data_IF_483142575133
#
_entry.id   IF_483142575133
#
_cell.length_a   1.000
_cell.length_b   1.000
_cell.length_c   1.000
_cell.angle_alpha   90.00
_cell.angle_beta   90.00
_cell.angle_gamma   90.00
#
_symmetry.space_group_name_H-M   'P 1'
#
loop_
_entity.id
_entity.type
_entity.pdbx_description
1 polymer ?
#
# COMPACT_ATOMS: atom_id res chain seq x y z
N UNK A 1 14.95 -47.96 -31.70
CA UNK A 1 13.58 -48.04 -31.65
C UNK A 1 13.04 -46.61 -31.69
N UNK A 2 12.67 -45.86 -32.70
CA UNK A 2 12.24 -44.19 -32.64
C UNK A 2 10.99 -44.50 -32.64
N UNK A 3 10.28 -44.11 -31.86
CA UNK A 3 8.97 -43.37 -32.06
C UNK A 3 8.70 -41.88 -32.74
N UNK A 4 8.31 -41.92 -33.85
CA UNK A 4 7.55 -40.61 -33.58
C UNK A 4 6.39 -40.18 -33.80
N UNK A 5 6.02 -39.74 -32.63
CA UNK A 5 4.58 -38.64 -32.86
C UNK A 5 4.05 -37.79 -33.44
N UNK A 6 3.89 -37.66 -34.70
CA UNK A 6 3.39 -36.53 -35.51
C UNK A 6 1.69 -36.20 -34.57
N UNK A 7 1.48 -34.58 -34.51
CA UNK A 7 0.20 -34.19 -33.72
C UNK A 7 -0.25 -33.34 -34.84
N UNK A 8 -0.97 -33.22 -35.70
CA UNK A 8 -1.59 -32.63 -36.78
C UNK A 8 -2.20 -31.34 -36.03
N UNK A 9 -1.95 -30.30 -36.67
CA UNK A 9 -2.61 -29.08 -35.84
C UNK A 9 -3.73 -28.67 -37.11
N UNK A 10 -4.51 -28.56 -36.41
CA UNK A 10 -6.02 -28.28 -37.16
C UNK A 10 -6.63 -26.89 -36.62
N UNK A 11 -6.53 -25.90 -37.97
CA UNK A 11 -6.75 -24.46 -37.75
C UNK A 11 -8.17 -24.32 -37.86
N UNK A 12 -8.84 -23.63 -37.23
CA UNK A 12 -10.11 -23.14 -36.84
C UNK A 12 -10.56 -21.85 -37.29
N UNK A 13 -10.42 -21.55 -38.56
CA UNK A 13 -10.91 -20.25 -38.44
C UNK A 13 -12.32 -19.93 -38.29
N UNK A 14 -12.73 -18.79 -37.51
CA UNK A 14 -14.03 -18.08 -37.43
C UNK A 14 -14.08 -16.50 -37.82
N UNK A 15 -14.95 -16.73 -38.59
CA UNK A 15 -15.67 -15.26 -39.48
C UNK A 15 -16.25 -14.36 -38.58
N UNK A 16 -15.47 -13.36 -38.69
CA UNK A 16 -15.70 -11.97 -38.19
C UNK A 16 -17.01 -11.45 -38.80
N UNK A 17 -18.27 -11.38 -38.39
CA UNK A 17 -19.76 -10.53 -39.00
C UNK A 17 -19.43 -9.49 -38.50
N UNK A 18 -19.52 -8.34 -39.31
CA UNK A 18 -19.94 -7.03 -39.10
C UNK A 18 -21.31 -7.01 -38.80
N UNK A 19 -22.58 -6.39 -38.08
CA UNK A 19 -23.67 -5.54 -38.84
C UNK A 19 -23.85 -4.32 -38.33
N UNK A 20 -23.91 -3.50 -39.51
CA UNK A 20 -23.54 -2.23 -39.44
C UNK A 20 -25.36 -1.62 -39.96
N UNK A 21 -25.84 -0.85 -39.01
CA UNK A 21 -26.80 0.68 -39.10
C UNK A 21 -27.86 0.16 -38.94
N UNK A 22 -28.65 1.66 -38.25
CA UNK A 22 -29.80 1.96 -38.65
C UNK A 22 -30.14 2.78 -37.65
N UNK A 23 -30.41 4.40 -38.40
CA UNK A 23 -31.31 5.45 -38.27
C UNK A 23 -31.64 6.19 -36.92
N UNK A 24 -31.12 7.31 -37.14
CA UNK A 24 -31.75 8.72 -36.39
C UNK A 24 -33.12 8.96 -36.99
N UNK A 25 -34.17 8.65 -36.02
CA UNK A 25 -35.73 9.35 -36.69
C UNK A 25 -35.62 10.62 -35.86
N UNK A 26 -35.97 11.58 -36.48
CA UNK A 26 -36.41 13.23 -36.03
C UNK A 26 -37.58 12.92 -36.03
N UNK A 27 -38.36 13.14 -35.34
CA UNK A 27 -39.62 13.83 -34.95
C UNK A 27 -39.60 15.24 -34.67
N UNK A 28 -40.59 15.76 -35.24
CA UNK A 28 -40.61 17.64 -34.89
C UNK A 28 -42.34 17.65 -35.08
N UNK A 29 -42.41 18.76 -33.68
CA UNK A 29 -43.46 19.01 -33.73
C UNK A 29 -44.87 19.05 -32.73
N UNK A 30 -45.09 19.61 -31.88
CA UNK A 30 -46.55 21.00 -31.95
C UNK A 30 -46.24 21.53 -30.93
N UNK A 31 -46.06 23.04 -31.39
CA UNK A 31 -46.60 24.01 -30.71
C UNK A 31 -48.34 24.17 -30.32
N UNK A 32 -48.33 24.01 -28.66
CA UNK A 32 -49.78 24.90 -28.66
C UNK A 32 -49.86 25.53 -26.61
N UNK A 33 -49.98 26.72 -27.09
CA UNK A 33 -49.78 27.92 -26.68
C UNK A 33 -50.78 27.66 -25.03
N UNK A 34 -50.89 28.59 -24.11
CA UNK A 34 -51.64 29.38 -22.70
C UNK A 34 -51.68 28.08 -21.81
N UNK A 35 -51.14 28.13 -20.49
CA UNK A 35 -51.84 29.13 -19.69
C UNK A 35 -50.99 29.34 -18.39
N UNK A 36 -50.83 30.73 -18.22
CA UNK A 36 -50.50 31.42 -16.84
C UNK A 36 -51.20 31.27 -15.92
N UNK A 37 -50.75 30.23 -14.89
CA UNK A 37 -50.76 30.18 -13.46
C UNK A 37 -49.75 30.78 -12.18
N UNK A 38 -49.56 31.84 -11.95
CA UNK A 38 -48.52 32.09 -10.83
C UNK A 38 -48.47 31.12 -9.51
N UNK A 39 -47.09 30.98 -9.74
CA UNK A 39 -46.23 30.35 -8.60
C UNK A 39 -45.07 30.84 -8.37
N UNK A 40 -45.40 30.94 -7.31
CA UNK A 40 -44.04 32.10 -6.29
C UNK A 40 -42.90 31.33 -6.23
N UNK A 41 -41.25 31.33 -6.67
CA UNK A 41 -40.61 30.91 -6.23
C UNK A 41 -39.99 30.34 -4.96
N UNK A 42 -40.12 29.13 -4.85
CA UNK A 42 -39.74 28.55 -3.41
C UNK A 42 -38.67 28.28 -3.95
N UNK A 43 -37.61 28.78 -2.56
CA UNK A 43 -36.49 29.05 -2.70
C UNK A 43 -36.17 27.47 -2.07
N UNK A 44 -35.21 26.77 -3.24
CA UNK A 44 -34.52 25.79 -3.47
C UNK A 44 -33.25 26.22 -2.93
N UNK A 45 -32.82 25.95 -1.56
CA UNK A 45 -31.60 25.99 -0.56
C UNK A 45 -31.04 25.38 -1.20
N UNK A 46 -30.24 25.39 -1.99
CA UNK A 46 -29.03 24.53 -2.71
C UNK A 46 -28.23 24.47 -1.14
N UNK A 47 -28.50 23.03 -1.00
CA UNK A 47 -27.93 22.43 -0.16
C UNK A 47 -26.55 22.07 -0.73
N UNK A 48 -25.39 23.09 -0.61
CA UNK A 48 -23.69 22.82 -1.02
C UNK A 48 -23.82 21.53 -0.19
N UNK A 49 -23.48 20.51 -0.37
CA UNK A 49 -23.06 18.97 -0.16
C UNK A 49 -21.61 19.13 -0.24
N UNK A 50 -20.81 20.29 0.91
CA UNK A 50 -19.35 20.24 0.69
C UNK A 50 -18.65 19.03 0.96
N UNK A 51 -18.49 18.24 -0.20
CA UNK A 51 -17.64 17.58 -0.05
C UNK A 51 -16.39 17.93 0.36
N UNK A 52 -16.10 17.66 1.46
CA UNK A 52 -15.23 17.45 2.55
C UNK A 52 -14.34 16.54 2.04
N UNK A 53 -13.05 16.32 1.57
CA UNK A 53 -12.04 15.75 1.01
C UNK A 53 -11.69 14.82 1.74
N UNK A 54 -12.25 14.02 2.22
CA UNK A 54 -12.23 12.55 3.38
C UNK A 54 -10.49 12.39 2.92
N UNK A 55 -9.49 12.44 3.36
CA UNK A 55 -8.25 12.14 3.50
C UNK A 55 -8.56 11.07 3.50
N UNK A 56 -8.30 9.82 2.51
CA UNK A 56 -8.73 8.28 2.47
C UNK A 56 -8.05 7.76 4.18
N UNK A 57 -8.29 6.86 4.90
CA UNK A 57 -8.35 6.97 6.03
C UNK A 57 -7.08 5.51 5.58
N UNK A 58 -5.94 5.08 5.84
CA UNK A 58 -5.06 3.94 5.65
C UNK A 58 -5.79 3.14 6.08
N UNK A 59 -6.12 1.77 5.55
CA UNK A 59 -6.25 1.11 5.91
C UNK A 59 -4.75 -0.22 6.76
N UNK A 60 -4.78 0.28 7.82
CA UNK A 60 -3.77 -0.87 8.32
C UNK A 60 -3.53 -2.24 8.19
N UNK A 61 -4.45 -3.00 8.33
CA UNK A 61 -4.76 -4.39 8.01
C UNK A 61 -4.25 -4.44 6.46
N UNK A 62 -4.53 -3.88 5.96
CA UNK A 62 -4.34 -4.01 4.15
C UNK A 62 -2.62 -3.17 4.02
N UNK A 63 -2.52 -2.79 4.62
CA UNK A 63 -1.08 -2.33 4.44
C UNK A 63 0.16 -3.19 5.04
N UNK A 64 -0.37 -3.75 6.39
CA UNK A 64 0.51 -5.24 6.76
C UNK A 64 0.17 -6.17 6.18
N UNK A 65 -1.16 -6.56 5.46
CA UNK A 65 -1.11 -7.57 4.20
C UNK A 65 -0.39 -7.78 3.14
N UNK A 66 0.02 -6.54 2.43
CA UNK A 66 0.41 -6.20 1.66
C UNK A 66 2.22 -6.13 1.54
N UNK A 67 2.81 -5.80 2.66
CA UNK A 67 3.81 -6.09 3.33
C UNK A 67 4.66 -7.68 3.47
N UNK A 68 2.98 -8.37 3.76
CA UNK A 68 3.54 -9.70 4.35
C UNK A 68 3.75 -10.34 2.75
N UNK A 69 2.88 -10.09 1.58
CA UNK A 69 2.73 -10.51 -0.01
C UNK A 69 4.78 -10.52 -0.15
N UNK A 70 5.63 -10.04 0.56
CA UNK A 70 7.05 -9.89 0.00
C UNK A 70 7.57 -10.82 1.13
N UNK A 71 7.41 -11.66 1.87
CA UNK A 71 7.97 -12.18 3.09
C UNK A 71 8.74 -13.48 1.94
N UNK A 72 10.20 -13.97 2.28
CA UNK A 72 11.24 -14.77 1.13
C UNK A 72 11.88 -13.73 0.34
N UNK A 73 11.27 -12.23 0.18
CA UNK A 73 12.13 -11.96 -1.04
C UNK A 73 13.42 -11.44 -0.43
N UNK A 74 15.09 -11.52 -1.41
CA UNK A 74 16.02 -11.29 -0.77
C UNK A 74 16.22 -10.08 -0.28
N UNK A 75 17.65 -9.91 0.80
CA UNK A 75 17.77 -9.17 1.23
C UNK A 75 19.24 -8.57 0.12
N UNK A 76 18.29 -7.41 -0.28
CA UNK A 76 19.58 -6.47 -1.40
C UNK A 76 20.35 -5.38 -0.85
N UNK A 77 21.35 -5.02 -0.76
CA UNK A 77 21.85 -3.57 0.15
C UNK A 77 21.65 -2.52 -1.41
N UNK A 78 20.93 -1.64 -0.58
CA UNK A 78 20.57 -0.35 -1.68
C UNK A 78 19.54 -0.43 -2.47
N UNK A 79 18.61 -1.22 -2.18
CA UNK A 79 17.26 -1.90 -2.90
C UNK A 79 15.95 -1.56 -2.67
N UNK A 80 15.50 -1.25 -3.48
CA UNK A 80 13.58 -1.03 -3.32
C UNK A 80 12.93 -1.76 -3.79
N UNK A 81 13.34 -2.90 -4.79
CA UNK A 81 12.97 -3.23 -6.32
C UNK A 81 12.76 -4.90 -5.90
N UNK A 82 11.23 -4.98 -5.62
CA UNK A 82 10.45 -6.04 -5.42
C UNK A 82 10.47 -7.58 -6.26
N UNK A 83 11.64 -7.37 -7.62
CA UNK A 83 11.93 -8.33 -8.34
C UNK A 83 13.60 -8.75 -7.70
N UNK A 84 14.27 -7.74 -7.43
CA UNK A 84 15.51 -7.72 -6.71
C UNK A 84 15.76 -7.77 -5.77
N UNK A 85 15.22 -7.32 -4.86
CA UNK A 85 14.89 -7.41 -3.46
C UNK A 85 15.07 -6.23 -2.66
N UNK A 86 15.60 -6.26 -1.71
CA UNK A 86 14.87 -5.03 -0.42
C UNK A 86 16.16 -4.85 0.70
N UNK A 87 16.20 -3.62 0.59
CA UNK A 87 17.52 -3.25 2.41
C UNK A 87 16.08 -2.83 3.18
N UNK A 88 15.96 -2.96 4.52
CA UNK A 88 15.68 -2.36 5.48
C UNK A 88 14.63 -1.27 5.36
N UNK A 89 15.06 -0.19 5.09
CA UNK A 89 14.53 1.05 4.82
C UNK A 89 13.94 1.21 2.89
N UNK A 90 14.65 0.41 2.29
CA UNK A 90 13.87 0.11 1.11
C UNK A 90 12.11 -0.89 0.70
N UNK A 91 12.40 -1.67 1.79
CA UNK A 91 11.33 -2.13 2.28
C UNK A 91 10.42 -1.48 2.71
N UNK A 92 10.51 -0.94 3.77
CA UNK A 92 9.89 0.31 4.76
C UNK A 92 9.12 0.98 3.33
N UNK A 93 10.24 1.84 2.29
CA UNK A 93 9.39 2.98 1.69
C UNK A 93 8.71 2.41 0.46
N UNK A 94 8.99 1.41 0.18
CA UNK A 94 8.19 0.65 -0.97
C UNK A 94 6.78 0.19 -0.61
N UNK A 95 6.95 -0.44 0.52
CA UNK A 95 5.34 -0.48 1.30
C UNK A 95 4.49 0.79 1.52
N UNK A 96 5.37 1.64 1.93
CA UNK A 96 4.50 2.95 2.95
C UNK A 96 3.99 4.17 1.21
N UNK A 97 5.04 3.79 0.09
CA UNK A 97 4.62 4.43 -1.15
C UNK A 97 3.38 3.79 -1.86
N UNK A 98 3.26 2.63 -1.40
CA UNK A 98 1.66 2.16 -2.06
C UNK A 98 0.38 2.28 -1.58
N UNK A 99 0.62 3.20 -0.71
CA UNK A 99 -0.48 4.07 0.46
C UNK A 99 -0.41 5.43 -0.02
N UNK A 100 0.28 5.82 -0.78
CA UNK A 100 0.11 7.22 -0.83
C UNK A 100 1.40 8.23 0.53
N UNK A 101 1.70 7.52 0.83
CA UNK A 101 2.84 7.62 2.35
C UNK A 101 4.27 7.47 2.19
N UNK A 102 4.47 9.18 2.28
CA UNK A 102 5.97 9.62 2.00
C UNK A 102 7.09 9.13 3.28
N UNK A 103 7.92 8.73 3.58
CA UNK A 103 8.77 8.26 4.18
C UNK A 103 10.21 8.16 4.00
N UNK A 104 11.30 8.40 4.66
CA UNK A 104 12.45 8.60 4.49
C UNK A 104 13.33 7.41 3.65
N UNK A 105 13.81 7.41 2.51
CA UNK A 105 14.97 6.46 1.53
C UNK A 105 15.63 5.61 2.53
N UNK A 106 16.45 6.11 3.87
CA UNK A 106 17.13 5.74 4.42
C UNK A 106 16.58 5.67 5.98
N UNK A 107 17.42 4.60 6.35
CA UNK A 107 17.02 4.45 7.94
C UNK A 107 17.53 5.35 9.22
N UNK A 108 18.64 6.09 8.22
CA UNK A 108 18.92 7.18 9.25
C UNK A 108 18.23 8.48 9.35
N UNK A 109 17.31 8.52 8.07
CA UNK A 109 16.36 10.01 8.12
C UNK A 109 14.97 9.76 8.94
N UNK A 110 14.83 8.20 9.46
CA UNK A 110 13.55 7.66 10.57
C UNK A 110 14.16 8.32 12.31
N UNK A 111 15.41 8.69 11.82
CA UNK A 111 15.87 9.32 14.16
C UNK A 111 14.80 10.36 14.05
N UNK A 112 14.32 11.38 13.44
CA UNK A 112 13.83 12.80 13.63
C UNK A 112 12.39 12.69 12.97
N UNK A 113 11.77 11.80 12.23
CA UNK A 113 10.39 11.87 11.59
C UNK A 113 9.68 10.51 12.13
N UNK A 114 8.38 11.14 11.68
CA UNK A 114 6.95 10.14 12.65
C UNK A 114 7.10 10.91 13.64
N UNK A 115 5.85 10.69 14.16
CA UNK A 115 4.98 10.71 15.34
C UNK A 115 5.55 9.78 16.34
N UNK A 116 6.27 10.03 17.43
CA UNK A 116 6.83 8.87 18.39
C UNK A 116 5.62 8.24 19.08
N UNK A 117 5.65 7.10 19.46
CA UNK A 117 4.58 6.67 20.15
C UNK A 117 4.89 5.64 21.15
N UNK A 118 4.58 5.57 22.23
CA UNK A 118 4.60 4.74 23.66
C UNK A 118 4.56 3.25 23.30
N UNK A 119 5.39 2.15 23.53
CA UNK A 119 5.15 1.37 23.55
C UNK A 119 4.15 0.21 23.40
N UNK A 120 3.89 0.68 24.76
CA UNK A 120 2.32 0.15 24.96
C UNK A 120 0.86 0.99 24.36
N UNK A 121 1.33 1.70 23.11
CA UNK A 121 0.17 2.46 22.00
C UNK A 121 0.81 1.46 20.87
N UNK A 122 1.62 0.72 20.88
CA UNK A 122 1.85 0.25 19.48
C UNK A 122 0.67 -0.14 18.61
N UNK A 123 0.62 0.10 17.25
CA UNK A 123 -0.23 -0.47 16.49
C UNK A 123 -0.12 -1.38 15.54
N UNK A 124 -0.64 -1.94 14.16
CA UNK A 124 -0.78 -2.01 12.98
C UNK A 124 0.56 -1.46 12.08
N UNK A 125 1.45 -1.31 11.54
CA UNK A 125 1.78 -0.63 10.30
C UNK A 125 2.18 0.66 11.01
N UNK A 126 2.51 0.60 12.50
CA UNK A 126 3.53 1.56 13.18
C UNK A 126 5.09 0.98 12.56
N UNK A 127 6.24 2.32 12.69
CA UNK A 127 7.60 1.48 12.09
C UNK A 127 8.64 1.60 13.09
N UNK A 128 8.94 0.56 13.78
CA UNK A 128 9.61 0.29 14.64
C UNK A 128 11.31 0.53 14.43
N UNK A 129 11.86 1.44 15.19
CA UNK A 129 13.51 2.05 14.94
C UNK A 129 14.02 1.65 15.43
N UNK A 130 15.53 1.08 15.16
CA UNK A 130 16.19 0.16 15.55
C UNK A 130 17.64 0.93 15.54
N UNK A 131 18.74 0.84 16.63
CA UNK A 131 20.27 1.43 16.44
C UNK A 131 20.65 0.46 15.23
N UNK A 132 22.10 1.53 14.85
CA UNK A 132 23.18 0.30 14.11
C UNK A 132 23.60 -1.35 14.73
N UNK A 133 23.79 -2.11 14.09
CA UNK A 133 24.71 -3.32 15.07
C UNK A 133 26.09 -2.98 15.52
N UNK A 134 26.60 -2.61 14.94
CA UNK A 134 28.11 -1.74 15.25
C UNK A 134 28.15 -0.83 15.99
N UNK A 135 27.14 0.33 15.75
CA UNK A 135 27.03 1.83 16.09
C UNK A 135 25.70 1.88 16.82
N UNK A 136 25.29 1.74 17.97
CA UNK A 136 24.46 2.17 18.78
C UNK A 136 24.03 3.80 18.53
N UNK A 137 24.41 4.80 18.09
CA UNK A 137 24.24 5.77 18.05
C UNK A 137 23.70 6.24 17.18
N UNK A 138 24.20 5.31 16.10
CA UNK A 138 23.14 5.30 14.68
C UNK A 138 22.06 4.69 14.27
N UNK A 139 21.56 5.45 13.59
CA UNK A 139 19.83 4.42 13.31
C UNK A 139 20.67 3.51 11.96
N UNK A 140 20.33 2.20 11.89
CA UNK A 140 20.77 1.41 11.54
C UNK A 140 19.78 0.35 10.98
N UNK A 141 18.49 0.41 11.51
CA UNK A 141 17.50 -0.81 11.08
C UNK A 141 15.85 -0.30 10.94
N UNK A 142 15.13 -0.66 10.76
CA UNK A 142 14.02 -0.42 10.62
C UNK A 142 12.92 -2.05 10.59
N UNK A 143 11.45 -1.70 10.80
CA UNK A 143 10.26 -2.47 10.73
C UNK A 143 9.08 -2.29 10.58
N UNK A 144 8.17 -3.17 10.08
CA UNK A 144 6.88 -2.61 9.64
C UNK A 144 5.95 -3.76 11.41
N UNK A 145 5.05 -2.98 11.93
CA UNK A 145 4.49 -3.70 13.15
C UNK A 145 3.79 -4.55 12.26
N UNK A 146 3.53 -5.88 12.47
CA UNK A 146 2.80 -6.80 12.23
C UNK A 146 1.67 -7.94 12.79
N UNK A 147 2.42 -7.48 14.25
CA UNK A 147 1.29 -7.88 15.33
C UNK A 147 1.61 -7.21 16.45
N UNK A 148 0.52 -6.61 16.93
CA UNK A 148 0.80 -5.29 17.76
C UNK A 148 0.42 -5.98 19.52
N UNK A 149 1.21 -5.81 20.27
CA UNK A 149 1.13 -6.96 21.55
C UNK A 149 2.93 -5.58 22.54
N UNK A 150 2.46 -4.40 22.45
CA UNK A 150 3.13 -3.52 23.44
C UNK A 150 4.71 -4.33 23.08
N UNK A 151 5.78 -4.58 24.17
CA UNK A 151 6.94 -5.06 23.75
C UNK A 151 7.27 -6.59 23.23
N UNK A 152 6.29 -7.09 23.16
CA UNK A 152 6.00 -8.44 22.22
C UNK A 152 5.31 -8.64 20.90
N UNK A 153 5.44 -7.21 20.58
CA UNK A 153 4.82 -7.01 19.07
C UNK A 153 6.12 -7.62 17.85
N UNK A 154 5.33 -8.17 17.18
CA UNK A 154 6.04 -8.86 15.56
C UNK A 154 6.10 -7.80 14.75
N UNK A 155 7.49 -7.94 13.92
CA UNK A 155 7.54 -7.14 12.84
C UNK A 155 7.61 -7.41 11.53
N UNK A 156 7.70 -6.87 10.43
CA UNK A 156 8.04 -7.58 9.13
C UNK A 156 9.09 -6.27 8.42
N UNK A 157 10.65 -7.21 8.26
CA UNK A 157 11.22 -6.66 7.92
C UNK A 157 12.27 -7.23 6.43
N UNK A 158 13.15 -6.34 6.13
CA UNK A 158 13.96 -7.08 5.44
C UNK A 158 15.27 -7.18 6.25
N UNK A 159 15.23 -8.23 7.00
CA UNK A 159 16.41 -8.69 7.44
C UNK A 159 17.88 -8.64 6.55
N UNK A 160 19.05 -7.94 7.16
CA UNK A 160 20.62 -8.67 6.61
C UNK A 160 21.05 -9.07 7.57
N UNK A 161 20.62 -10.02 8.32
CA UNK A 161 21.29 -11.07 9.30
C UNK A 161 21.13 -12.45 8.69
N UNK A 162 21.14 -13.44 9.73
CA UNK A 162 21.18 -15.15 8.78
C UNK A 162 19.70 -15.31 8.04
N UNK A 163 18.55 -14.44 7.86
CA UNK A 163 17.90 -14.76 6.87
C UNK A 163 17.72 -14.20 5.82
N UNK A 164 18.52 -13.12 5.50
CA UNK A 164 19.15 -12.44 4.28
C UNK A 164 17.74 -12.33 3.48
N UNK A 165 16.71 -11.94 3.73
CA UNK A 165 15.28 -11.63 3.26
C UNK A 165 14.33 -11.02 4.10
N UNK A 166 13.14 -10.68 3.66
CA UNK A 166 11.69 -10.52 4.31
C UNK A 166 11.56 -11.73 5.10
N UNK A 167 11.35 -11.25 6.29
CA UNK A 167 10.72 -11.89 7.34
C UNK A 167 10.26 -11.29 8.61
N UNK A 168 9.69 -12.24 9.90
CA UNK A 168 9.07 -11.47 10.47
C UNK A 168 10.11 -11.80 11.90
N UNK A 169 10.07 -10.63 12.34
CA UNK A 169 11.24 -10.95 14.44
C UNK A 169 10.35 -10.51 14.93
N UNK A 170 10.54 -10.97 16.58
CA UNK A 170 10.03 -10.60 17.49
C UNK A 170 10.86 -9.04 18.16
N UNK A 171 10.39 -8.17 18.57
CA UNK A 171 11.07 -7.21 19.73
C UNK A 171 11.77 -7.29 20.41
N UNK A 172 10.87 -8.51 21.42
CA UNK A 172 11.35 -8.65 22.74
C UNK A 172 12.49 -9.34 22.41
N UNK A 173 12.99 -9.95 21.29
CA UNK A 173 14.20 -11.13 21.11
C UNK A 173 15.56 -10.24 21.76
N UNK A 174 16.30 -10.97 22.13
CA UNK A 174 17.31 -10.53 22.68
C UNK A 174 18.24 -9.74 21.40
N UNK A 175 18.10 -9.73 20.12
CA UNK A 175 18.83 -8.93 19.15
C UNK A 175 18.39 -7.65 19.38
N UNK A 176 16.53 -7.80 19.05
CA UNK A 176 16.36 -6.31 18.51
C UNK A 176 15.99 -5.44 20.06
N UNK A 177 15.89 -6.07 20.91
CA UNK A 177 15.27 -5.26 22.15
C UNK A 177 16.40 -4.77 22.72
N UNK A 178 17.56 -5.12 22.80
CA UNK A 178 19.10 -4.25 23.06
C UNK A 178 19.25 -3.17 21.95
N UNK A 179 18.81 -3.25 20.64
CA UNK A 179 18.80 -2.23 19.62
C UNK A 179 17.51 -1.41 19.61
N UNK A 180 16.65 -1.52 20.07
CA UNK A 180 15.31 -0.78 19.63
C UNK A 180 15.61 0.60 20.64
N UNK A 181 15.47 1.22 19.65
CA UNK A 181 15.49 3.01 19.71
C UNK A 181 14.37 3.72 19.57
N UNK A 182 13.06 3.36 19.02
CA UNK A 182 11.67 4.07 19.38
C UNK A 182 10.62 3.19 18.61
N UNK A 183 9.09 3.49 18.74
CA UNK A 183 8.31 3.39 17.73
C UNK A 183 8.13 4.68 16.94
N UNK A 184 7.63 4.98 15.64
CA UNK A 184 6.81 5.68 14.94
C UNK A 184 5.75 5.46 14.57
N UNK A 185 4.53 6.22 15.05
CA UNK A 185 3.53 6.09 13.63
C UNK A 185 3.97 7.57 12.88
N UNK A 186 3.52 6.95 11.56
CA UNK A 186 3.90 7.65 9.74
C UNK A 186 2.81 7.22 8.97
N UNK A 187 1.34 7.19 8.92
CA UNK A 187 -0.25 7.14 8.71
C UNK A 187 -0.68 8.40 9.37
N UNK A 188 -0.35 8.65 10.87
CA UNK A 188 -1.54 9.90 11.22
C UNK A 188 -0.53 10.85 11.58
N UNK A 189 0.24 11.72 10.53
CA UNK A 189 0.84 12.73 10.97
C UNK A 189 0.19 14.06 11.27
#
# INVERSE_FOLDING_TARGET
MRVNFFIAITTTLLSFQCFNDSKVEKQKTKSTELELVGIQPEKETEEIVKIESSKEIVNREELVAFAKTFIDVPYVYATQDPKKGFDCSGFVNYVFKNFDIVVPRSSSGFKNFGKKIDVDAIALGDVLVFTGYQDSTSIGHLGIVCEADGFNSKFIHASSGKAMKVTISELNSAHYSKRFYKVVDVINK
#
